data_IF_576798603119
#
_entry.id   IF_576798603119
#
_cell.length_a   1.000
_cell.length_b   1.000
_cell.length_c   1.000
_cell.angle_alpha   90.00
_cell.angle_beta   90.00
_cell.angle_gamma   90.00
#
_symmetry.space_group_name_H-M   'P 1'
#
loop_
_entity.id
_entity.type
_entity.pdbx_description
1 polymer ?
#
# COMPACT_ATOMS: atom_id res chain seq x y z
N UNK A 1 -6.90 -12.31 -51.81
CA UNK A 1 -6.01 -12.74 -50.60
C UNK A 1 -7.00 -12.26 -49.19
N UNK A 2 -7.82 -13.58 -48.70
CA UNK A 2 -8.79 -13.27 -47.71
C UNK A 2 -7.88 -13.42 -46.49
N UNK A 3 -8.15 -12.06 -45.36
CA UNK A 3 -8.06 -12.17 -44.12
C UNK A 3 -8.92 -12.91 -43.51
N UNK A 4 -8.33 -13.90 -42.96
CA UNK A 4 -9.34 -14.62 -41.65
C UNK A 4 -8.85 -13.98 -40.26
N UNK A 5 -10.13 -13.57 -39.86
CA UNK A 5 -10.35 -13.35 -38.31
C UNK A 5 -10.09 -14.04 -37.57
N UNK A 6 -9.17 -13.94 -36.29
CA UNK A 6 -9.12 -14.95 -35.35
C UNK A 6 -10.49 -15.43 -34.47
N UNK A 7 -10.91 -16.34 -34.15
CA UNK A 7 -12.35 -16.93 -33.58
C UNK A 7 -12.36 -16.16 -32.40
N UNK A 8 -13.66 -15.57 -31.99
CA UNK A 8 -13.98 -14.89 -30.71
C UNK A 8 -13.25 -15.47 -29.54
N UNK A 9 -12.35 -14.81 -28.38
CA UNK A 9 -12.24 -15.51 -27.05
C UNK A 9 -14.04 -15.77 -26.36
N UNK A 10 -13.85 -17.13 -25.78
CA UNK A 10 -14.67 -17.50 -25.26
C UNK A 10 -15.46 -16.63 -23.71
N UNK A 11 -16.16 -16.24 -23.65
CA UNK A 11 -16.72 -15.11 -22.47
C UNK A 11 -16.08 -15.44 -21.38
N UNK A 12 -14.99 -14.67 -20.61
CA UNK A 12 -14.60 -14.98 -19.32
C UNK A 12 -15.58 -15.34 -17.95
N UNK A 13 -16.79 -15.45 -18.53
CA UNK A 13 -17.81 -15.59 -17.25
C UNK A 13 -17.64 -17.11 -16.95
N UNK A 14 -17.26 -18.20 -18.05
CA UNK A 14 -17.66 -19.61 -18.27
C UNK A 14 -16.43 -20.25 -17.59
N UNK A 15 -15.18 -19.47 -17.18
CA UNK A 15 -13.87 -19.70 -16.62
C UNK A 15 -14.11 -19.63 -15.80
N UNK A 16 -15.14 -18.94 -14.67
CA UNK A 16 -15.11 -18.78 -13.15
C UNK A 16 -16.05 -19.94 -12.62
N UNK A 17 -16.71 -20.83 -13.57
CA UNK A 17 -17.57 -22.22 -12.94
C UNK A 17 -16.63 -23.43 -13.26
N UNK A 18 -15.53 -23.55 -13.57
CA UNK A 18 -15.30 -24.71 -13.70
C UNK A 18 -15.26 -25.19 -12.25
N UNK A 19 -15.07 -26.86 -11.78
CA UNK A 19 -15.38 -27.53 -10.87
C UNK A 19 -13.60 -27.87 -10.64
N UNK A 20 -12.59 -27.43 -11.12
CA UNK A 20 -11.30 -27.47 -11.36
C UNK A 20 -10.74 -25.86 -10.33
N UNK A 21 -11.31 -25.24 -10.81
CA UNK A 21 -11.14 -23.90 -10.40
C UNK A 21 -11.59 -23.70 -8.92
N UNK A 22 -12.42 -24.35 -8.60
CA UNK A 22 -13.45 -24.38 -7.25
C UNK A 22 -12.39 -25.33 -6.42
N UNK A 23 -12.23 -26.44 -6.93
CA UNK A 23 -11.22 -27.48 -6.00
C UNK A 23 -9.64 -26.67 -5.66
N UNK A 24 -8.93 -26.34 -6.96
CA UNK A 24 -7.68 -25.35 -6.90
C UNK A 24 -8.01 -24.56 -5.65
N UNK A 25 -8.91 -23.23 -5.95
CA UNK A 25 -8.93 -22.64 -4.60
C UNK A 25 -8.84 -22.93 -3.23
N UNK A 26 -9.77 -24.18 -3.09
CA UNK A 26 -9.80 -25.07 -2.00
C UNK A 26 -9.08 -25.37 -1.03
N UNK A 27 -8.31 -25.95 -2.14
CA UNK A 27 -6.99 -27.10 -2.31
C UNK A 27 -6.03 -25.43 -1.71
N UNK A 28 -5.45 -24.66 -2.32
CA UNK A 28 -4.70 -23.40 -1.73
C UNK A 28 -5.48 -22.67 -0.56
N UNK A 29 -6.65 -21.93 -0.40
CA UNK A 29 -7.18 -21.91 0.92
C UNK A 29 -6.59 -23.02 2.08
N UNK A 30 -7.04 -24.31 2.37
CA UNK A 30 -6.44 -25.15 2.78
C UNK A 30 -4.97 -25.00 2.90
N UNK A 31 -4.20 -25.22 1.94
CA UNK A 31 -2.68 -24.83 1.95
C UNK A 31 -2.07 -23.93 2.96
N UNK A 32 -2.76 -22.79 1.98
CA UNK A 32 -2.11 -21.51 2.83
C UNK A 32 -3.03 -21.02 4.01
N UNK A 33 -3.66 -21.54 4.59
CA UNK A 33 -4.11 -21.89 6.24
C UNK A 33 -3.13 -22.86 7.25
N UNK A 34 -2.40 -23.56 6.65
CA UNK A 34 -1.05 -24.26 7.11
C UNK A 34 0.08 -23.13 7.25
N UNK A 35 0.51 -22.65 6.46
CA UNK A 35 1.19 -21.48 6.69
C UNK A 35 1.69 -20.67 8.03
N UNK A 36 2.23 -20.60 8.92
CA UNK A 36 2.20 -20.25 9.76
C UNK A 36 2.12 -18.36 9.89
N UNK A 37 1.66 -17.75 10.03
CA UNK A 37 1.74 -16.10 10.14
C UNK A 37 2.58 -15.48 10.77
N UNK A 38 3.90 -14.90 9.93
CA UNK A 38 4.75 -14.42 10.96
C UNK A 38 5.43 -13.16 9.90
N UNK A 39 5.85 -11.81 10.34
CA UNK A 39 6.31 -10.84 9.70
C UNK A 39 7.95 -11.21 9.36
N UNK A 40 8.35 -12.20 10.35
CA UNK A 40 10.04 -12.67 10.44
C UNK A 40 9.67 -14.06 10.03
N UNK A 41 10.68 -14.85 8.97
CA UNK A 41 11.09 -16.18 8.23
C UNK A 41 12.55 -16.74 8.17
N UNK A 42 12.15 -17.01 9.44
CA UNK A 42 13.74 -17.95 9.12
C UNK A 42 13.79 -18.96 7.94
N UNK A 43 14.51 -19.44 6.76
CA UNK A 43 14.50 -20.17 6.04
C UNK A 43 15.20 -21.55 6.55
N UNK A 44 14.49 -22.49 6.75
CA UNK A 44 15.17 -23.75 7.00
C UNK A 44 15.03 -24.76 6.32
N UNK A 45 15.83 -26.20 6.41
CA UNK A 45 15.51 -27.10 5.18
C UNK A 45 14.16 -27.41 5.07
N UNK A 46 13.17 -27.57 5.62
CA UNK A 46 11.93 -28.14 6.27
C UNK A 46 11.04 -26.88 5.27
N UNK A 47 11.17 -25.58 4.76
CA UNK A 47 10.09 -24.67 4.45
C UNK A 47 10.78 -24.74 2.81
N UNK A 48 12.17 -24.65 2.70
CA UNK A 48 12.44 -24.33 1.15
C UNK A 48 12.21 -25.95 0.40
N UNK A 49 11.88 -25.36 -0.78
CA UNK A 49 11.64 -26.41 -1.85
C UNK A 49 12.16 -26.58 -3.04
N UNK A 50 13.23 -27.73 -3.57
CA UNK A 50 13.35 -27.82 -4.73
C UNK A 50 13.10 -28.70 -5.99
N UNK A 51 12.97 -28.08 -6.94
CA UNK A 51 12.46 -29.12 -8.37
C UNK A 51 13.14 -28.87 -9.58
N UNK A 52 13.43 -29.45 -10.29
CA UNK A 52 14.16 -29.55 -11.81
C UNK A 52 13.44 -28.23 -12.62
N UNK A 53 13.64 -27.47 -13.00
CA UNK A 53 13.49 -26.25 -14.31
C UNK A 53 13.19 -27.20 -15.78
N UNK A 54 12.47 -26.70 -17.13
CA UNK A 54 12.25 -27.27 -17.96
C UNK A 54 14.52 -27.56 -18.80
N UNK A 55 15.20 -26.43 -18.33
CA UNK A 55 16.59 -26.58 -18.72
C UNK A 55 17.28 -27.73 -17.98
N UNK A 56 16.92 -27.80 -16.58
CA UNK A 56 17.03 -29.03 -15.88
C UNK A 56 16.30 -30.72 -16.58
N UNK A 57 15.45 -30.47 -17.01
CA UNK A 57 15.10 -31.92 -17.38
C UNK A 57 15.32 -32.04 -19.23
N UNK A 58 15.91 -30.97 -19.57
CA UNK A 58 16.69 -31.25 -20.62
C UNK A 58 18.21 -32.02 -20.51
N UNK A 59 19.12 -31.13 -19.60
CA UNK A 59 20.13 -31.72 -18.68
C UNK A 59 19.83 -33.44 -18.57
N UNK A 60 19.03 -33.73 -17.55
CA UNK A 60 19.25 -34.78 -17.22
C UNK A 60 18.79 -36.01 -18.38
N UNK A 61 17.95 -35.57 -19.79
CA UNK A 61 17.60 -36.50 -20.77
C UNK A 61 18.89 -36.53 -21.15
N UNK A 62 19.39 -35.62 -21.83
CA UNK A 62 21.17 -35.53 -22.49
C UNK A 62 21.96 -36.36 -21.47
N UNK A 63 22.24 -36.19 -19.92
CA UNK A 63 23.01 -37.05 -19.83
C UNK A 63 22.45 -38.63 -19.78
N UNK A 64 21.30 -38.74 -19.88
CA UNK A 64 20.74 -40.55 -19.84
C UNK A 64 21.49 -40.58 -21.56
N UNK A 65 20.85 -40.36 -22.79
CA UNK A 65 21.45 -40.42 -24.18
C UNK A 65 22.82 -40.38 -24.01
N UNK A 66 23.80 -39.56 -23.18
CA UNK A 66 25.07 -39.56 -23.38
C UNK A 66 25.41 -40.88 -22.94
N UNK A 67 25.33 -41.08 -21.73
CA UNK A 67 25.41 -42.20 -20.70
C UNK A 67 25.45 -43.53 -21.59
N UNK A 68 24.23 -43.60 -22.11
CA UNK A 68 23.75 -45.46 -23.27
C UNK A 68 24.32 -45.16 -24.30
N UNK A 69 24.98 -44.04 -24.98
CA UNK A 69 26.21 -44.05 -26.38
C UNK A 69 26.72 -44.33 -26.03
N UNK A 70 27.49 -43.77 -24.26
CA UNK A 70 29.19 -43.78 -24.25
C UNK A 70 29.26 -45.06 -23.52
N UNK A 71 28.24 -46.07 -23.06
CA UNK A 71 28.23 -47.77 -22.79
C UNK A 71 27.92 -48.50 -24.41
N UNK A 72 27.39 -48.38 -25.46
CA UNK A 72 27.12 -48.76 -26.62
C UNK A 72 28.62 -48.96 -27.70
N UNK A 73 28.69 -47.46 -26.83
CA UNK A 73 29.64 -47.32 -28.07
C UNK A 73 31.53 -47.06 -27.54
N UNK A 74 31.44 -47.84 -25.90
CA UNK A 74 32.89 -47.76 -25.06
C UNK A 74 33.58 -46.91 -24.89
N UNK A 75 32.83 -45.79 -25.10
CA UNK A 75 33.96 -44.15 -24.99
C UNK A 75 34.04 -43.73 -23.74
N UNK A 76 35.26 -43.97 -23.76
CA UNK A 76 35.85 -43.74 -22.35
C UNK A 76 35.70 -42.36 -21.64
N UNK A 77 35.61 -41.41 -22.89
CA UNK A 77 35.68 -39.85 -22.72
C UNK A 77 34.64 -39.51 -22.35
N UNK A 78 33.54 -40.44 -23.12
CA UNK A 78 31.96 -40.03 -23.20
C UNK A 78 31.16 -39.92 -21.71
N UNK A 79 32.11 -41.12 -21.01
CA UNK A 79 31.65 -41.53 -19.18
C UNK A 79 32.40 -40.46 -18.75
N UNK A 80 33.58 -39.73 -19.24
CA UNK A 80 34.18 -38.99 -18.45
C UNK A 80 33.55 -37.76 -18.54
N UNK A 81 32.84 -37.56 -19.37
CA UNK A 81 31.74 -36.14 -19.91
C UNK A 81 30.52 -36.24 -19.49
N UNK A 82 30.32 -37.22 -19.19
CA UNK A 82 28.54 -37.63 -18.51
C UNK A 82 28.78 -37.58 -16.74
N UNK A 83 29.83 -38.26 -16.67
CA UNK A 83 29.97 -37.72 -15.33
C UNK A 83 30.50 -36.93 -14.58
N UNK A 84 31.28 -35.94 -15.10
CA UNK A 84 31.85 -34.44 -15.17
C UNK A 84 30.49 -33.39 -14.93
N UNK A 85 29.55 -33.56 -16.01
CA UNK A 85 28.47 -32.86 -16.02
C UNK A 85 27.37 -33.26 -14.98
N UNK A 86 27.48 -34.51 -14.30
CA UNK A 86 26.45 -35.04 -13.77
C UNK A 86 26.46 -34.44 -12.46
N UNK A 87 28.04 -34.58 -11.84
CA UNK A 87 28.54 -34.40 -10.95
C UNK A 87 28.39 -32.60 -10.54
N UNK A 88 28.23 -31.78 -11.48
CA UNK A 88 28.39 -30.80 -12.07
C UNK A 88 27.12 -30.13 -11.59
N UNK A 89 26.08 -30.65 -12.25
CA UNK A 89 24.41 -30.85 -11.51
C UNK A 89 24.27 -30.99 -10.59
N UNK A 90 24.64 -32.13 -9.71
CA UNK A 90 24.27 -32.41 -8.18
C UNK A 90 25.31 -31.54 -7.42
N UNK A 91 26.27 -30.90 -7.51
CA UNK A 91 26.54 -29.78 -7.30
C UNK A 91 25.81 -28.54 -7.10
N UNK A 92 25.78 -27.88 -8.37
CA UNK A 92 24.78 -27.39 -8.41
C UNK A 92 23.26 -26.99 -7.82
N UNK A 93 22.82 -27.96 -7.62
CA UNK A 93 21.67 -28.55 -6.65
C UNK A 93 21.54 -27.94 -5.19
N UNK A 94 23.07 -28.97 -4.56
CA UNK A 94 22.94 -28.09 -3.52
C UNK A 94 23.73 -26.98 -3.10
N UNK A 95 24.03 -26.34 -4.30
CA UNK A 95 24.26 -24.59 -4.16
C UNK A 95 23.25 -23.76 -3.95
N UNK A 96 22.27 -24.29 -4.97
CA UNK A 96 21.22 -23.79 -5.40
C UNK A 96 20.12 -23.87 -3.72
N UNK A 97 20.38 -24.74 -3.20
CA UNK A 97 19.12 -25.21 -2.00
C UNK A 97 20.29 -24.47 -0.91
N UNK A 98 21.46 -24.03 -0.58
CA UNK A 98 22.00 -23.74 0.24
C UNK A 98 21.84 -21.68 0.26
N UNK A 99 21.59 -21.63 -1.28
CA UNK A 99 21.83 -20.00 -1.37
C UNK A 99 20.06 -19.40 -0.49
N UNK A 100 19.19 -20.33 -0.71
CA UNK A 100 18.02 -19.72 0.72
C UNK A 100 18.21 -20.48 2.09
N UNK A 101 18.73 -21.47 1.75
CA UNK A 101 18.87 -21.89 3.31
C UNK A 101 19.46 -21.47 4.57
N UNK A 102 18.90 -20.70 5.47
CA UNK A 102 19.58 -20.06 6.08
C UNK A 102 19.72 -18.36 6.20
N UNK A 103 18.44 -18.04 5.39
CA UNK A 103 18.42 -16.79 5.25
C UNK A 103 17.23 -16.04 6.09
N UNK A 104 17.27 -14.90 6.57
CA UNK A 104 15.86 -14.41 7.54
C UNK A 104 15.85 -13.23 6.65
N UNK A 105 14.33 -13.68 6.53
CA UNK A 105 13.07 -12.49 5.43
C UNK A 105 12.39 -12.10 7.12
N UNK A 106 12.06 -10.66 6.12
CA UNK A 106 11.91 -9.57 7.88
C UNK A 106 11.02 -8.49 6.75
N UNK A 107 9.60 -9.06 7.01
CA UNK A 107 8.79 -7.27 5.96
C UNK A 107 8.78 -6.48 7.44
N UNK A 108 9.06 -5.25 6.94
CA UNK A 108 8.78 -4.07 7.36
C UNK A 108 7.58 -3.76 7.31
N UNK A 109 6.97 -3.35 8.43
CA UNK A 109 5.56 -2.60 8.77
C UNK A 109 5.25 -1.67 7.22
N UNK A 110 3.93 -2.33 6.56
CA UNK A 110 3.88 -1.72 5.37
C UNK A 110 3.42 -0.13 5.93
N UNK A 111 3.14 0.94 5.11
CA UNK A 111 2.85 2.26 5.22
C UNK A 111 1.27 2.16 4.39
N UNK A 112 0.49 2.92 5.17
CA UNK A 112 -0.70 3.36 4.72
C UNK A 112 -0.65 3.56 3.65
N UNK A 113 -1.78 3.59 2.48
CA UNK A 113 -1.71 3.90 1.07
C UNK A 113 -3.12 4.06 0.99
N UNK A 114 -3.28 5.16 -0.49
CA UNK A 114 -4.80 5.25 -0.80
C UNK A 114 -5.19 4.12 -1.68
N UNK A 115 -6.35 3.74 -1.70
CA UNK A 115 -6.75 2.80 -2.99
C UNK A 115 -6.35 3.19 -4.42
N UNK A 116 -5.83 2.77 -5.55
CA UNK A 116 -5.32 2.68 -6.80
C UNK A 116 -3.99 2.93 -6.50
N UNK A 117 -3.04 3.22 -5.39
CA UNK A 117 -2.22 3.54 -5.09
C UNK A 117 -0.73 1.94 -4.94
N UNK A 118 -0.29 1.79 -5.90
CA UNK A 118 1.18 0.92 -5.13
C UNK A 118 1.19 1.36 -3.88
N UNK A 119 0.96 -0.10 -3.19
CA UNK A 119 2.21 -0.19 -1.94
C UNK A 119 3.31 -0.42 -2.25
N UNK A 120 4.22 -0.35 -1.42
CA UNK A 120 5.76 -0.84 -1.56
C UNK A 120 5.77 -1.32 0.16
N UNK A 121 5.94 -2.79 -0.50
CA UNK A 121 6.32 -3.70 0.94
C UNK A 121 7.43 -3.95 0.53
N UNK A 122 8.55 -3.34 1.91
CA UNK A 122 9.97 -3.36 2.11
C UNK A 122 10.07 -4.44 2.85
N UNK A 123 10.96 -5.79 2.25
CA UNK A 123 11.40 -6.68 2.54
C UNK A 123 12.89 -6.96 3.15
N UNK A 124 13.60 -7.31 3.52
CA UNK A 124 14.75 -7.36 4.24
C UNK A 124 15.14 -8.72 4.56
N UNK A 125 16.35 -8.63 3.39
CA UNK A 125 16.85 -9.78 3.92
C UNK A 125 18.17 -10.04 4.75
N UNK A 126 18.28 -11.08 5.10
CA UNK A 126 19.67 -10.88 6.50
C UNK A 126 20.22 -12.87 6.22
N UNK A 127 21.08 -12.10 5.97
CA UNK A 127 22.46 -13.47 5.76
C UNK A 127 23.44 -13.37 6.69
N UNK A 128 23.89 -14.54 7.95
CA UNK A 128 24.47 -14.56 8.40
C UNK A 128 25.84 -15.27 8.03
N UNK A 129 25.67 -15.87 6.72
CA UNK A 129 26.75 -16.76 5.97
C UNK A 129 27.61 -15.80 5.55
N UNK A 130 29.39 -16.40 5.73
CA UNK A 130 30.10 -15.50 5.23
C UNK A 130 30.64 -15.87 4.25
N UNK A 131 29.65 -16.09 2.85
CA UNK A 131 29.70 -16.22 1.53
C UNK A 131 28.81 -15.37 0.94
N UNK A 132 28.72 -14.35 0.09
CA UNK A 132 27.13 -14.06 -0.59
C UNK A 132 26.46 -14.82 -0.89
N UNK A 133 25.43 -14.45 -1.14
CA UNK A 133 24.19 -15.31 -2.06
C UNK A 133 23.63 -14.64 -3.27
N UNK A 134 23.68 -15.10 -3.94
CA UNK A 134 23.05 -14.44 -5.30
C UNK A 134 21.81 -14.73 -6.20
N UNK A 135 21.29 -13.72 -6.88
CA UNK A 135 20.40 -14.13 -7.38
C UNK A 135 18.88 -14.67 -6.50
N UNK A 136 18.49 -14.21 -5.41
CA UNK A 136 17.46 -14.09 -4.56
C UNK A 136 16.37 -13.26 -5.35
N UNK A 137 15.50 -13.92 -5.98
CA UNK A 137 14.05 -13.16 -6.46
C UNK A 137 12.59 -13.29 -5.23
N UNK A 138 12.27 -11.94 -4.96
CA UNK A 138 10.94 -11.86 -4.26
C UNK A 138 9.56 -11.39 -4.96
N UNK A 139 8.70 -12.26 -5.11
CA UNK A 139 7.38 -11.34 -5.20
C UNK A 139 6.46 -11.66 -4.64
N UNK A 140 5.14 -11.09 -4.82
CA UNK A 140 3.56 -11.29 -4.59
C UNK A 140 3.59 -12.86 -4.57
N UNK A 141 2.86 -13.65 -3.91
CA UNK A 141 2.21 -14.58 -4.92
C UNK A 141 0.77 -14.52 -5.62
N UNK A 142 1.15 -14.65 -6.98
CA UNK A 142 -0.02 -14.11 -7.64
C UNK A 142 -1.31 -15.34 -7.09
N UNK A 143 -2.23 -14.24 -7.36
CA UNK A 143 -4.00 -14.83 -7.35
C UNK A 143 -4.45 -15.80 -8.27
N UNK A 144 -5.45 -16.24 -8.38
CA UNK A 144 -5.68 -17.50 -9.28
C UNK A 144 -5.90 -17.38 -10.77
N UNK A 145 -5.29 -16.25 -11.16
CA UNK A 145 -5.50 -15.79 -12.71
C UNK A 145 -4.26 -16.48 -13.30
N UNK A 146 -4.19 -17.25 -14.32
CA UNK A 146 -2.86 -18.02 -14.87
C UNK A 146 -2.18 -16.95 -16.25
N UNK A 147 -3.42 -15.69 -16.32
CA UNK A 147 -2.51 -14.99 -17.07
C UNK A 147 -1.79 -13.95 -16.23
N UNK A 148 -1.61 -13.93 -14.80
CA UNK A 148 -0.67 -13.15 -13.84
C UNK A 148 0.03 -13.76 -13.52
N UNK A 149 0.57 -14.93 -13.93
CA UNK A 149 1.74 -15.82 -13.59
C UNK A 149 2.50 -15.22 -14.94
N UNK A 150 2.51 -14.48 -15.92
CA UNK A 150 3.75 -13.82 -16.59
C UNK A 150 4.22 -12.60 -16.17
N UNK A 151 3.58 -12.01 -15.05
CA UNK A 151 3.49 -10.47 -14.50
C UNK A 151 4.13 -10.32 -13.28
N UNK A 152 4.16 -11.52 -12.72
CA UNK A 152 5.20 -11.43 -11.03
C UNK A 152 6.27 -10.69 -11.38
N UNK A 153 5.80 -9.35 -10.88
CA UNK A 153 7.36 -8.68 -10.63
C UNK A 153 8.42 -9.11 -9.69
N UNK A 154 8.73 -10.01 -10.20
CA UNK A 154 10.13 -10.13 -9.62
C UNK A 154 11.08 -9.49 -9.36
N UNK A 155 11.30 -8.99 -7.48
CA UNK A 155 12.13 -8.19 -7.07
C UNK A 155 13.74 -8.92 -6.91
N UNK A 156 14.96 -8.97 -7.79
CA UNK A 156 15.78 -9.75 -7.56
C UNK A 156 16.58 -8.67 -6.92
N UNK A 157 17.69 -9.25 -5.52
CA UNK A 157 18.88 -8.70 -5.15
C UNK A 157 19.95 -9.91 -4.79
N UNK A 158 21.00 -9.91 -4.69
CA UNK A 158 22.00 -10.35 -3.93
C UNK A 158 22.08 -9.80 -2.46
N UNK A 159 22.53 -11.04 -1.91
CA UNK A 159 23.07 -10.64 -0.29
C UNK A 159 24.52 -10.71 0.34
N UNK A 160 25.20 -9.33 0.67
CA UNK A 160 26.62 -9.46 0.83
C UNK A 160 26.76 -10.78 1.65
N UNK A 161 27.95 -11.40 1.79
CA UNK A 161 28.05 -12.15 3.44
C UNK A 161 27.80 -11.06 4.39
N UNK A 162 27.68 -12.22 5.61
CA UNK A 162 27.30 -11.74 6.73
C UNK A 162 26.69 -10.47 6.58
N UNK A 163 25.61 -9.81 5.87
CA UNK A 163 24.91 -8.96 5.76
C UNK A 163 23.34 -8.81 5.38
N UNK A 164 22.66 -7.69 5.01
CA UNK A 164 21.95 -7.46 4.86
C UNK A 164 21.42 -6.56 3.17
N UNK A 165 20.33 -7.38 2.58
CA UNK A 165 19.77 -6.12 1.64
C UNK A 165 18.37 -5.93 1.74
N UNK A 166 18.01 -4.69 1.16
CA UNK A 166 16.22 -5.20 1.15
C UNK A 166 15.78 -4.88 -0.89
N UNK A 167 14.56 -5.24 -0.54
CA UNK A 167 14.00 -5.26 -1.61
C UNK A 167 12.57 -4.24 -1.73
N UNK A 168 12.42 -4.02 -2.71
CA UNK A 168 10.60 -3.40 -2.62
C UNK A 168 9.68 -3.99 -3.96
N UNK A 169 8.82 -4.63 -3.43
CA UNK A 169 7.64 -5.25 -3.91
C UNK A 169 6.34 -4.16 -4.31
N UNK A 170 6.22 -4.30 -5.12
CA UNK A 170 4.76 -3.53 -5.68
C UNK A 170 3.57 -4.46 -5.86
N UNK A 171 2.77 -3.98 -4.47
CA UNK A 171 1.76 -4.45 -4.25
C UNK A 171 0.21 -3.69 -4.41
N UNK A 172 -0.55 -3.90 -5.43
CA UNK A 172 -1.88 -2.90 -5.90
C UNK A 172 -3.36 -3.42 -5.32
N UNK A 173 -3.42 -2.72 -3.50
CA UNK A 173 -4.75 -3.04 -2.95
C UNK A 173 -6.02 -2.65 -3.97
N UNK A 174 -7.05 -3.85 -4.13
CA UNK A 174 -8.10 -3.94 -4.92
C UNK A 174 -9.44 -2.37 -4.30
N UNK A 175 -8.91 -2.46 -2.89
CA UNK A 175 -10.55 -2.44 -1.61
C UNK A 175 -9.70 -1.27 -0.61
N UNK A 176 -10.43 -0.54 -0.06
CA UNK A 176 -9.91 -0.09 0.89
C UNK A 176 -10.35 -0.96 1.81
N UNK A 177 -9.70 -0.03 3.21
CA UNK A 177 -10.02 -0.89 4.81
C UNK A 177 -8.44 -1.39 5.19
N UNK A 178 -8.46 -2.47 6.20
CA UNK A 178 -7.49 -3.09 7.04
C UNK A 178 -7.56 -4.44 6.04
N UNK A 179 -6.31 -4.58 5.34
CA UNK A 179 -5.98 -5.73 4.70
C UNK A 179 -4.78 -6.80 4.82
N UNK A 180 -4.63 -8.00 4.92
CA UNK A 180 -3.77 -8.89 5.14
C UNK A 180 -2.71 -8.39 3.81
N UNK A 181 -1.37 -8.12 4.27
CA UNK A 181 -0.42 -8.96 3.34
C UNK A 181 -0.48 -9.77 2.33
N UNK A 182 -0.86 -10.11 1.08
CA UNK A 182 -0.48 -11.40 0.08
C UNK A 182 0.25 -12.29 0.58
N UNK A 183 0.46 -13.36 0.34
CA UNK A 183 1.67 -14.29 0.35
C UNK A 183 2.65 -14.35 -0.55
N UNK A 184 3.98 -14.13 -0.44
CA UNK A 184 5.16 -13.65 -0.45
C UNK A 184 5.62 -15.04 -1.03
N UNK A 185 6.40 -15.06 -2.07
CA UNK A 185 7.33 -16.26 -2.67
C UNK A 185 8.57 -15.85 -2.54
N UNK A 186 9.99 -16.62 -2.25
CA UNK A 186 11.12 -16.48 -2.14
C UNK A 186 11.64 -17.15 -3.45
N UNK A 187 12.65 -16.83 -4.61
CA UNK A 187 13.18 -18.46 -4.86
C UNK A 187 14.49 -17.59 -5.51
N UNK A 188 15.37 -18.60 -5.65
CA UNK A 188 16.59 -18.24 -6.47
C UNK A 188 16.60 -19.65 -7.80
N UNK A 189 17.59 -19.35 -8.89
CA UNK A 189 17.51 -20.33 -10.07
C UNK A 189 19.25 -20.23 -10.04
N UNK A 190 20.00 -19.81 -9.01
CA UNK A 190 21.58 -19.64 -9.05
C UNK A 190 21.79 -21.15 -8.69
N UNK A 191 23.15 -21.52 -9.06
CA UNK A 191 23.96 -20.79 -10.45
C UNK A 191 23.27 -20.75 -11.54
N UNK A 192 23.04 -22.41 -12.05
CA UNK A 192 22.83 -22.89 -13.32
C UNK A 192 21.70 -22.86 -14.01
N UNK A 193 20.52 -22.35 -13.03
CA UNK A 193 19.13 -22.34 -13.53
C UNK A 193 18.44 -23.43 -13.86
N UNK A 194 19.22 -24.70 -13.51
CA UNK A 194 18.91 -26.20 -13.73
C UNK A 194 17.72 -26.64 -12.54
N UNK A 195 17.94 -25.74 -11.56
CA UNK A 195 17.19 -25.97 -10.30
C UNK A 195 16.12 -25.28 -10.02
N UNK A 196 15.16 -25.03 -9.66
CA UNK A 196 14.06 -23.37 -9.15
C UNK A 196 14.24 -24.04 -7.57
N UNK A 197 14.60 -23.17 -6.83
CA UNK A 197 14.39 -23.40 -5.14
C UNK A 197 13.69 -22.42 -4.88
N UNK A 198 12.66 -22.89 -4.10
CA UNK A 198 11.60 -21.97 -3.37
C UNK A 198 11.32 -22.08 -2.36
N UNK A 199 10.57 -20.99 -1.84
CA UNK A 199 9.85 -21.22 -0.74
C UNK A 199 8.56 -19.88 -0.46
N UNK A 200 7.50 -20.08 0.28
CA UNK A 200 6.31 -19.40 0.70
C UNK A 200 5.92 -19.09 2.00
N UNK A 201 6.17 -17.49 1.76
CA UNK A 201 5.78 -16.95 2.95
C UNK A 201 4.68 -16.18 3.91
N UNK A 202 4.17 -16.00 4.07
CA UNK A 202 2.57 -15.78 4.50
C UNK A 202 2.82 -14.53 5.88
N UNK A 203 3.46 -13.17 5.90
CA UNK A 203 2.98 -12.11 6.67
C UNK A 203 2.32 -11.97 7.33
N UNK A 204 2.31 -11.89 9.03
CA UNK A 204 1.12 -11.48 10.05
C UNK A 204 0.66 -9.79 9.90
N UNK A 205 1.12 -9.02 9.04
CA UNK A 205 1.31 -7.52 8.98
C UNK A 205 0.48 -7.45 7.52
N UNK A 206 -0.67 -6.29 8.76
CA UNK A 206 -1.83 -5.72 7.52
C UNK A 206 -1.31 -4.24 7.22
N UNK A 207 -1.85 -4.16 6.11
CA UNK A 207 -1.89 -2.67 4.87
C UNK A 207 -3.09 -1.73 5.29
N UNK A 208 -2.87 -0.74 6.01
CA UNK A 208 -4.34 0.12 5.67
C UNK A 208 -4.60 0.73 4.70
N UNK A 209 -5.43 0.61 4.12
CA UNK A 209 -5.68 1.47 2.67
C UNK A 209 -6.28 2.55 2.49
N UNK A 210 -6.17 3.44 2.57
CA UNK A 210 -7.65 4.69 2.65
C UNK A 210 -8.32 4.89 1.49
N UNK A 211 -9.12 5.34 1.18
CA UNK A 211 -10.45 5.83 0.07
C UNK A 211 -9.38 6.36 -1.23
N UNK A 212 -9.57 5.98 -2.12
CA UNK A 212 -8.72 6.95 -3.34
C UNK A 212 -9.49 8.55 -3.16
N UNK A 213 -8.46 9.60 -3.15
CA UNK A 213 -9.20 10.74 -3.15
C UNK A 213 -9.73 10.94 -4.37
N UNK A 214 -11.17 11.66 -4.62
CA UNK A 214 -11.65 12.21 -5.44
C UNK A 214 -10.51 13.13 -6.72
N UNK A 215 -10.40 12.94 -8.07
CA UNK A 215 -9.29 13.52 -9.21
C UNK A 215 -9.65 15.27 -9.08
N UNK A 216 -10.79 15.78 -9.40
CA UNK A 216 -11.25 17.01 -8.97
C UNK A 216 -12.54 17.51 -8.29
N UNK A 217 -12.00 17.38 -7.10
CA UNK A 217 -13.24 18.10 -5.69
C UNK A 217 -14.07 19.05 -6.33
N UNK A 218 -15.17 19.38 -5.76
CA UNK A 218 -15.78 20.25 -6.00
C UNK A 218 -15.18 21.39 -4.82
N UNK A 219 -15.03 22.55 -4.95
CA UNK A 219 -14.53 23.79 -3.64
C UNK A 219 -15.05 23.29 -2.05
N UNK A 220 -14.44 23.44 -1.13
CA UNK A 220 -14.69 22.78 0.34
C UNK A 220 -15.82 23.71 1.36
N UNK A 221 -16.80 22.55 1.53
CA UNK A 221 -18.27 23.16 1.60
C UNK A 221 -17.83 24.50 2.94
N UNK A 222 -19.18 25.54 2.64
CA UNK A 222 -18.93 26.89 3.77
C UNK A 222 -19.08 26.15 4.85
N UNK A 223 -18.04 26.76 5.84
CA UNK A 223 -18.14 26.37 7.32
C UNK A 223 -20.04 26.81 7.85
N UNK A 224 -19.98 26.07 9.12
CA UNK A 224 -20.94 25.89 10.15
C UNK A 224 -20.94 26.98 10.64
N UNK A 225 -21.52 28.14 11.40
CA UNK A 225 -21.30 29.02 12.64
C UNK A 225 -20.94 28.33 13.51
N UNK A 226 -20.23 28.24 14.04
CA UNK A 226 -19.93 27.59 15.57
C UNK A 226 -21.40 27.75 16.46
N UNK A 227 -21.79 26.92 17.02
CA UNK A 227 -22.69 27.35 18.49
C UNK A 227 -22.12 27.40 19.17
N UNK A 228 -22.33 28.52 19.63
CA UNK A 228 -21.59 29.33 20.83
C UNK A 228 -22.78 28.46 22.53
N UNK A 229 -22.38 27.45 22.77
CA UNK A 229 -22.52 26.69 24.04
C UNK A 229 -22.63 27.97 24.75
N UNK A 230 -23.34 27.90 25.97
CA UNK A 230 -22.84 28.59 27.09
C UNK A 230 -21.59 27.80 27.99
N UNK A 231 -20.84 28.15 27.58
CA UNK A 231 -19.11 28.18 28.16
C UNK A 231 -18.32 29.34 27.91
N UNK A 232 -18.39 30.14 29.06
CA UNK A 232 -17.27 30.95 29.94
C UNK A 232 -15.47 30.61 29.21
N UNK A 233 -15.95 31.14 27.58
CA UNK A 233 -14.53 31.12 27.30
C UNK A 233 -13.65 32.05 27.80
N UNK A 234 -12.76 32.21 28.71
CA UNK A 234 -12.09 33.18 28.50
C UNK A 234 -10.47 33.31 27.79
N UNK A 235 -10.88 33.07 26.83
CA UNK A 235 -9.93 33.77 25.61
C UNK A 235 -9.57 34.98 25.63
N UNK A 236 -8.76 35.87 26.18
CA UNK A 236 -7.85 37.18 25.63
C UNK A 236 -7.63 36.92 24.10
N UNK A 237 -8.55 37.07 23.17
CA UNK A 237 -7.94 37.16 21.76
C UNK A 237 -8.36 38.34 21.69
N UNK A 238 -7.46 39.82 21.43
CA UNK A 238 -7.84 40.79 20.92
C UNK A 238 -7.91 40.65 19.62
N UNK A 239 -9.66 40.60 19.26
CA UNK A 239 -10.56 41.02 18.21
C UNK A 239 -10.12 42.14 17.70
N UNK A 240 -9.49 42.05 16.12
CA UNK A 240 -9.64 42.92 15.50
C UNK A 240 -11.10 43.66 14.81
N UNK A 241 -10.86 44.78 15.47
CA UNK A 241 -11.93 45.76 14.99
C UNK A 241 -11.78 46.07 13.83
N UNK A 242 -12.59 45.77 12.69
CA UNK A 242 -12.91 45.93 11.46
C UNK A 242 -13.61 46.92 10.76
N UNK A 243 -13.86 47.82 12.07
CA UNK A 243 -15.01 48.79 11.55
C UNK A 243 -15.46 50.01 12.41
N UNK A 244 -16.20 51.03 12.15
CA UNK A 244 -16.56 51.87 13.01
C UNK A 244 -17.96 52.25 12.40
N UNK A 245 -18.89 51.90 13.40
CA UNK A 245 -20.64 52.39 12.99
C UNK A 245 -20.92 53.67 14.15
N UNK A 246 -21.92 54.73 13.57
CA UNK A 246 -22.58 55.35 14.03
C UNK A 246 -23.46 54.71 15.73
N UNK A 247 -23.11 54.74 16.38
CA UNK A 247 -23.86 54.97 17.70
C UNK A 247 -25.49 54.33 18.05
N UNK A 248 -25.81 53.33 18.52
CA UNK A 248 -27.07 52.66 18.50
C UNK A 248 -27.76 52.99 19.34
N UNK A 249 -28.78 54.08 20.32
CA UNK A 249 -29.63 53.56 21.35
C UNK A 249 -29.31 52.42 22.00
N UNK A 250 -28.64 52.18 23.19
CA UNK A 250 -28.79 50.56 23.98
C UNK A 250 -27.00 49.71 23.12
N UNK A 251 -26.24 50.44 22.71
CA UNK A 251 -25.57 49.86 22.29
C UNK A 251 -23.99 50.03 23.37
N UNK A 252 -23.55 49.38 24.09
CA UNK A 252 -22.81 49.17 25.55
C UNK A 252 -21.52 50.61 25.49
N UNK A 253 -21.99 51.07 26.29
CA UNK A 253 -20.64 52.18 26.59
C UNK A 253 -19.22 52.03 26.46
N UNK A 254 -18.81 50.48 27.01
CA UNK A 254 -17.62 50.51 26.45
C UNK A 254 -17.24 50.05 24.68
N UNK A 255 -17.89 50.14 24.02
CA UNK A 255 -17.77 50.01 22.59
C UNK A 255 -17.54 51.20 21.74
N UNK A 256 -17.33 52.55 22.84
CA UNK A 256 -17.94 53.84 22.11
C UNK A 256 -16.52 54.21 22.19
N UNK A 257 -16.14 54.88 20.91
CA UNK A 257 -14.52 54.63 20.10
C UNK A 257 -14.46 56.48 21.14
N UNK A 258 -14.48 56.68 22.37
CA UNK A 258 -14.05 58.44 23.13
C UNK A 258 -12.94 58.69 22.10
N UNK A 259 -12.26 58.40 21.30
CA UNK A 259 -11.07 59.35 21.21
C UNK A 259 -11.55 60.28 19.63
N UNK A 260 -12.55 59.71 19.34
CA UNK A 260 -13.42 59.87 17.28
C UNK A 260 -14.45 60.58 18.51
N UNK A 261 -15.11 60.26 19.74
CA UNK A 261 -16.24 61.18 20.14
C UNK A 261 -16.00 62.14 20.92
N UNK A 262 -14.67 63.05 21.67
CA UNK A 262 -14.50 63.83 21.89
C UNK A 262 -14.38 64.56 20.71
N UNK A 263 -13.51 64.16 19.69
CA UNK A 263 -13.16 64.72 18.64
C UNK A 263 -14.61 65.63 17.98
N UNK A 264 -15.43 65.13 17.43
CA UNK A 264 -16.35 65.37 16.86
C UNK A 264 -17.69 66.16 18.17
N UNK A 265 -17.13 66.13 19.37
CA UNK A 265 -17.90 66.98 19.95
C UNK A 265 -17.11 68.50 20.23
N UNK A 266 -15.97 68.58 19.95
CA UNK A 266 -15.43 69.76 19.46
C UNK A 266 -15.44 70.06 17.86
N UNK A 267 -15.94 70.12 17.25
CA UNK A 267 -16.85 70.04 15.55
C UNK A 267 -18.34 70.69 15.88
N UNK A 268 -18.93 70.42 17.03
CA UNK A 268 -20.45 70.59 17.30
C UNK A 268 -21.06 69.43 16.20
N UNK A 269 -20.31 68.31 16.03
CA UNK A 269 -21.78 67.17 15.40
C UNK A 269 -21.28 66.08 16.57
N UNK A 270 -22.70 66.13 16.87
CA UNK A 270 -23.09 65.27 18.17
C UNK A 270 -23.11 63.66 17.78
N UNK A 271 -22.23 63.13 16.76
CA UNK A 271 -22.19 61.78 16.63
C UNK A 271 -21.13 60.81 16.99
N UNK A 272 -21.65 60.08 18.08
CA UNK A 272 -20.92 59.11 18.63
C UNK A 272 -20.52 57.78 17.65
N UNK A 273 -19.80 57.56 17.81
CA UNK A 273 -19.24 56.11 16.58
C UNK A 273 -18.88 55.22 18.11
N UNK A 274 -19.48 53.85 17.85
CA UNK A 274 -18.87 52.49 18.12
C UNK A 274 -18.12 51.80 17.54
N UNK A 275 -17.54 51.37 18.34
CA UNK A 275 -16.76 49.93 17.23
C UNK A 275 -17.71 48.34 16.99
N UNK A 276 -17.54 48.56 15.66
CA UNK A 276 -18.21 47.49 15.01
C UNK A 276 -17.47 46.24 15.80
N UNK A 277 -18.26 45.71 16.57
CA UNK A 277 -17.10 43.99 16.46
C UNK A 277 -18.26 43.44 15.86
N UNK A 278 -17.81 43.13 14.59
CA UNK A 278 -18.08 42.26 13.77
C UNK A 278 -17.57 40.33 14.40
N UNK A 279 -18.49 39.95 15.13
CA UNK A 279 -18.34 38.63 15.66
C UNK A 279 -18.23 38.12 14.20
N UNK A 280 -16.44 37.95 13.96
CA UNK A 280 -16.36 37.12 13.14
C UNK A 280 -16.68 35.40 13.53
N UNK A 281 -17.83 35.37 13.12
CA UNK A 281 -18.00 33.63 13.73
C UNK A 281 -17.22 33.03 13.04
N UNK A 282 -15.96 32.47 14.25
CA UNK A 282 -15.22 31.51 13.84
C UNK A 282 -16.22 30.12 12.90
N UNK A 283 -16.12 29.98 11.85
CA UNK A 283 -16.80 29.26 10.89
C UNK A 283 -15.72 27.98 10.96
N UNK A 284 -16.61 27.10 11.45
CA UNK A 284 -16.03 25.30 11.54
C UNK A 284 -16.24 24.87 10.53
N UNK A 285 -15.61 24.25 10.13
CA UNK A 285 -15.46 23.36 8.80
C UNK A 285 -15.98 21.72 8.96
N UNK A 286 -17.18 21.35 8.68
CA UNK A 286 -17.57 20.15 8.76
C UNK A 286 -17.78 19.85 7.42
N UNK A 287 -16.83 18.26 7.63
CA UNK A 287 -16.69 17.70 6.33
C UNK A 287 -17.95 16.08 6.49
N UNK A 288 -19.55 16.33 5.93
CA UNK A 288 -20.32 15.46 5.64
C UNK A 288 -20.46 14.57 4.92
N UNK A 289 -20.15 13.02 5.06
CA UNK A 289 -20.42 12.36 3.89
C UNK A 289 -22.08 12.71 3.58
N UNK A 290 -22.90 12.75 4.29
CA UNK A 290 -24.39 12.67 3.75
C UNK A 290 -24.32 14.03 2.31
N UNK A 291 -23.51 15.07 2.88
CA UNK A 291 -23.80 16.39 2.26
C UNK A 291 -22.80 16.22 0.91
N UNK A 292 -21.99 14.64 0.94
CA UNK A 292 -21.07 15.22 -0.96
C UNK A 292 -22.21 14.66 -1.87
N UNK A 293 -23.24 14.58 -1.80
CA UNK A 293 -24.16 15.05 -2.66
C UNK A 293 -23.77 13.94 -3.98
N UNK A 294 -23.62 12.91 -3.91
CA UNK A 294 -23.29 11.45 -5.33
C UNK A 294 -23.96 10.64 -4.40
N UNK A 295 -25.05 9.79 -5.36
CA UNK A 295 -25.62 8.31 -5.39
C UNK A 295 -24.73 7.34 -4.93
N UNK A 296 -23.24 7.26 -4.71
CA UNK A 296 -22.61 5.67 -4.27
C UNK A 296 -22.09 6.51 -3.07
N UNK A 297 -21.92 5.35 -2.59
CA UNK A 297 -21.21 5.93 -1.17
C UNK A 297 -19.87 5.31 -1.38
N UNK A 298 -19.12 4.75 -1.88
CA UNK A 298 -17.53 5.24 -2.07
C UNK A 298 -17.06 6.37 -3.10
N UNK A 299 -18.10 6.78 -3.56
CA UNK A 299 -17.71 8.10 -4.45
C UNK A 299 -17.92 9.22 -3.48
N UNK A 300 -18.81 9.27 -2.35
CA UNK A 300 -19.05 10.30 -1.42
C UNK A 300 -17.97 9.84 -0.26
N UNK A 301 -17.53 8.95 -0.04
CA UNK A 301 -16.12 8.69 0.94
C UNK A 301 -15.14 9.56 -0.17
N UNK A 302 -14.70 9.07 -1.43
CA UNK A 302 -13.82 9.69 -1.87
C UNK A 302 -13.91 11.24 -2.06
N UNK A 303 -14.87 11.74 -2.32
CA UNK A 303 -15.22 13.54 -2.40
C UNK A 303 -14.84 13.72 -0.82
N UNK A 304 -15.13 13.22 0.42
CA UNK A 304 -14.91 13.45 1.46
C UNK A 304 -13.10 13.74 1.74
N UNK A 305 -12.51 12.37 1.68
CA UNK A 305 -11.30 12.29 1.47
C UNK A 305 -10.50 13.19 0.61
N UNK A 306 -10.95 13.63 -0.48
CA UNK A 306 -9.95 14.99 -1.20
C UNK A 306 -10.25 16.35 -0.38
N UNK A 307 -11.83 16.57 0.22
CA UNK A 307 -12.13 17.10 0.90
C UNK A 307 -10.65 17.45 2.47
N UNK A 308 -10.92 16.75 3.08
CA UNK A 308 -9.78 16.18 4.39
C UNK A 308 -8.63 16.95 3.79
N UNK A 309 -8.13 16.22 2.62
CA UNK A 309 -6.28 16.48 2.25
C UNK A 309 -5.96 18.13 1.89
N UNK A 310 -7.59 18.58 1.39
CA UNK A 310 -7.40 19.57 0.91
C UNK A 310 -7.66 20.98 2.27
N UNK A 311 -8.06 20.46 3.26
CA UNK A 311 -8.79 21.34 4.48
C UNK A 311 -7.01 21.30 5.02
N UNK A 312 -6.36 19.83 5.17
CA UNK A 312 -5.01 19.26 5.79
C UNK A 312 -4.11 20.39 5.02
N UNK A 313 -3.74 20.60 3.93
CA UNK A 313 -3.02 21.36 3.03
C UNK A 313 -2.87 22.65 3.04
N UNK A 314 -4.42 23.08 3.58
CA UNK A 314 -4.92 24.40 4.08
C UNK A 314 -4.19 25.23 5.38
N UNK A 315 -3.82 24.25 6.44
CA UNK A 315 -3.96 24.05 7.44
C UNK A 315 -5.40 24.18 8.26
N UNK A 316 -6.29 24.43 7.55
CA UNK A 316 -7.49 24.52 8.07
C UNK A 316 -7.88 23.42 9.45
N UNK A 317 -8.75 24.12 10.72
CA UNK A 317 -9.39 22.95 11.64
C UNK A 317 -10.59 22.49 10.69
N UNK A 318 -10.99 21.32 11.20
CA UNK A 318 -11.86 20.71 10.58
C UNK A 318 -12.32 19.35 11.48
N UNK A 319 -14.03 19.23 11.50
CA UNK A 319 -14.54 17.96 11.75
C UNK A 319 -14.95 16.97 10.48
N UNK A 320 -15.14 15.99 11.12
CA UNK A 320 -15.56 14.79 10.01
C UNK A 320 -17.16 14.25 10.80
N UNK A 321 -18.09 14.02 9.87
CA UNK A 321 -19.09 13.69 9.94
C UNK A 321 -19.47 12.10 9.12
N UNK A 322 -19.64 11.06 9.98
CA UNK A 322 -19.79 9.85 9.24
C UNK A 322 -20.96 9.38 9.96
N UNK A 323 -21.84 8.63 9.42
CA UNK A 323 -22.79 7.47 9.40
C UNK A 323 -22.39 6.92 10.95
N UNK A 324 -23.14 7.91 12.51
CA UNK A 324 -22.77 7.19 13.76
C UNK A 324 -21.55 7.81 14.27
N UNK A 325 -20.54 8.27 13.88
CA UNK A 325 -19.71 9.03 14.50
C UNK A 325 -19.39 10.08 14.15
N UNK A 326 -18.84 11.07 15.09
CA UNK A 326 -18.42 12.53 14.92
C UNK A 326 -17.13 12.36 15.41
N UNK A 327 -16.43 13.47 14.68
CA UNK A 327 -14.95 13.73 14.86
C UNK A 327 -15.46 15.14 14.98
N UNK A 328 -14.64 15.92 16.39
CA UNK A 328 -14.65 17.24 16.45
C UNK A 328 -13.72 17.85 15.78
N UNK A 329 -13.58 19.68 15.34
CA UNK A 329 -12.75 19.91 14.62
C UNK A 329 -11.64 20.06 15.42
N UNK A 330 -10.53 19.76 14.52
CA UNK A 330 -9.06 19.85 14.84
C UNK A 330 -7.96 20.06 13.54
N UNK A 331 -7.06 20.12 13.42
CA UNK A 331 -5.84 19.73 12.33
C UNK A 331 -4.76 19.13 12.92
N UNK A 332 -3.37 18.71 12.07
CA UNK A 332 -2.33 17.92 12.00
C UNK A 332 -1.95 16.53 11.53
N UNK A 333 -1.46 16.44 11.87
CA UNK A 333 -0.95 14.81 11.74
C UNK A 333 -2.05 13.91 12.24
N UNK A 334 -1.84 14.16 13.13
CA UNK A 334 -2.81 13.10 14.42
C UNK A 334 -4.03 13.45 14.31
N UNK A 335 -4.53 14.16 13.62
CA UNK A 335 -6.02 14.54 13.22
C UNK A 335 -6.42 13.49 12.17
N UNK A 336 -5.56 14.04 11.07
CA UNK A 336 -5.57 12.98 9.59
C UNK A 336 -5.07 11.85 9.75
#
# INVERSE_FOLDING_TARGET
MASTAPPPSAPGWLARWSPAAALRRRFRAWWQGRLKRTDTLELTQRNVYILPTGPGWMLAVTLVVLLIASINFQLNLGYLFTFMLAGSAVIGMHISHATLRGLTLHLKQPQPQFMGSSAALEVQLTSQRSTPRYGIGIAVHGGDDPSTHADHHWAWTDVPAQGQAVVHIAFQPQRRGLHPVPTLTAETRFPLGTFRVWTYWRPAAQLLVYPAPESTPPPLPVGEPRATGKGHATSQGIGEFDGVRAYRRGDPLKLVVWKKAAKSLGSGADDLVSRDAQQSHRQELWLDVAHAQLPDLEARISRVTAWVLQADRLGLDYGLRVPGREIPPANGAAHR
#
